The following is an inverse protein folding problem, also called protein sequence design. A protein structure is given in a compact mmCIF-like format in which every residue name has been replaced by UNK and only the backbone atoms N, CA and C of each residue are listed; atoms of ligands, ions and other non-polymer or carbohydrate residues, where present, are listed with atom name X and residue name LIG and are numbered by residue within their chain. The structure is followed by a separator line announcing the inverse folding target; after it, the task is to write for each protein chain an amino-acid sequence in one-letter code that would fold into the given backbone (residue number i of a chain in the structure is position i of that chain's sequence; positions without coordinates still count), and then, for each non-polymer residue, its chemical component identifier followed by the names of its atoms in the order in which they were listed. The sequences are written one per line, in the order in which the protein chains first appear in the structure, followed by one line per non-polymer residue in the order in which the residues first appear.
data_IF_878385633408
#
_entry.id   IF_878385633408
#
_cell.length_a   1.000
_cell.length_b   1.000
_cell.length_c   1.000
_cell.angle_alpha   90.00
_cell.angle_beta   90.00
_cell.angle_gamma   90.00
#
_symmetry.space_group_name_H-M   'P 1'
#
loop_
_entity.id
_entity.type
_entity.pdbx_description
1 polymer ?
#
# COMPACT_ATOMS: atom_id res chain seq x y z
N UNK A 1 -36.52 -14.17 -38.65
CA UNK A 1 -35.89 -15.25 -37.38
C UNK A 1 -35.23 -13.76 -36.57
N UNK A 2 -36.38 -12.92 -35.31
CA UNK A 2 -35.89 -12.08 -34.75
C UNK A 2 -35.38 -12.34 -33.62
N UNK A 3 -34.04 -11.83 -33.20
CA UNK A 3 -33.09 -11.58 -32.19
C UNK A 3 -33.83 -10.62 -31.27
N UNK A 4 -34.39 -11.49 -29.85
CA UNK A 4 -34.82 -10.91 -28.49
C UNK A 4 -33.43 -10.54 -28.17
N UNK A 5 -33.76 -9.35 -28.19
CA UNK A 5 -32.49 -8.37 -26.69
C UNK A 5 -32.99 -8.97 -25.53
N UNK A 6 -32.23 -8.97 -24.82
CA UNK A 6 -32.42 -9.40 -23.47
C UNK A 6 -32.44 -8.05 -22.60
N UNK A 7 -33.14 -7.41 -22.07
CA UNK A 7 -32.76 -6.17 -21.20
C UNK A 7 -31.49 -6.28 -20.15
N UNK A 8 -30.40 -5.20 -20.58
CA UNK A 8 -28.87 -5.12 -19.33
C UNK A 8 -29.38 -5.39 -18.47
N UNK A 9 -29.51 -6.58 -17.05
CA UNK A 9 -29.86 -6.14 -15.63
C UNK A 9 -28.59 -5.31 -15.23
N UNK A 10 -28.81 -4.27 -15.28
CA UNK A 10 -28.00 -3.24 -14.28
C UNK A 10 -27.74 -3.89 -12.83
N UNK A 11 -26.65 -4.41 -12.41
CA UNK A 11 -26.68 -5.08 -11.31
C UNK A 11 -27.20 -4.43 -10.13
N UNK A 12 -27.92 -4.73 -9.01
CA UNK A 12 -28.72 -3.96 -7.71
C UNK A 12 -27.72 -3.02 -7.25
N UNK A 13 -27.49 -1.67 -6.82
CA UNK A 13 -26.77 -1.17 -6.08
C UNK A 13 -26.98 -1.81 -4.89
N UNK A 14 -25.43 -2.45 -4.19
CA UNK A 14 -25.04 -2.97 -3.04
C UNK A 14 -25.59 -1.24 -2.03
N UNK A 15 -25.95 -2.22 -0.71
CA UNK A 15 -27.24 -1.06 0.23
C UNK A 15 -26.08 -0.70 0.32
N UNK A 16 -25.58 1.16 0.18
CA UNK A 16 -24.94 2.01 0.81
C UNK A 16 -24.46 2.00 2.23
N UNK A 17 -22.82 1.21 2.80
CA UNK A 17 -22.89 1.10 3.74
C UNK A 17 -23.19 2.83 4.64
N UNK A 18 -23.86 2.39 5.73
CA UNK A 18 -23.58 3.35 6.48
C UNK A 18 -22.77 4.51 7.56
N UNK A 19 -23.23 5.64 7.33
CA UNK A 19 -22.31 6.41 7.94
C UNK A 19 -21.71 5.67 9.09
N UNK A 20 -22.47 5.18 9.90
CA UNK A 20 -22.18 4.27 11.12
C UNK A 20 -21.01 3.12 10.67
N UNK A 21 -21.26 2.56 9.75
CA UNK A 21 -19.79 1.80 9.07
C UNK A 21 -18.11 2.59 8.86
N UNK A 22 -18.91 3.53 7.93
CA UNK A 22 -17.72 4.36 7.64
C UNK A 22 -17.29 4.75 8.98
N UNK A 23 -17.51 5.50 9.75
CA UNK A 23 -16.99 6.52 11.75
C UNK A 23 -16.49 5.34 11.62
N UNK A 24 -17.13 4.55 12.25
CA UNK A 24 -16.63 3.04 13.07
C UNK A 24 -15.07 1.73 12.07
N UNK A 25 -15.01 1.74 10.93
CA UNK A 25 -13.95 1.24 10.52
C UNK A 25 -12.52 2.90 11.06
N UNK A 26 -13.37 4.15 10.35
CA UNK A 26 -11.97 4.99 10.80
C UNK A 26 -11.92 4.67 12.34
N UNK A 27 -12.89 4.60 13.05
CA UNK A 27 -12.90 5.25 14.81
C UNK A 27 -11.75 3.63 15.14
N UNK A 28 -11.82 2.29 14.57
CA UNK A 28 -11.26 1.43 14.76
C UNK A 28 -9.34 1.43 14.59
N UNK A 29 -9.53 1.75 13.14
CA UNK A 29 -8.37 2.29 12.72
C UNK A 29 -7.41 3.37 13.92
N UNK A 30 -8.06 4.41 14.18
CA UNK A 30 -7.70 5.57 15.10
C UNK A 30 -7.46 4.80 16.39
N UNK A 31 -8.09 4.10 17.04
CA UNK A 31 -8.46 2.74 18.02
C UNK A 31 -7.12 2.28 17.97
N UNK A 32 -6.71 1.37 17.14
CA UNK A 32 -5.81 0.38 17.27
C UNK A 32 -4.15 1.28 16.98
N UNK A 33 -4.30 2.54 16.48
CA UNK A 33 -3.15 3.44 16.21
C UNK A 33 -2.50 4.27 18.20
N UNK A 34 -3.80 4.30 18.60
CA UNK A 34 -3.78 5.28 19.58
C UNK A 34 -3.96 4.36 20.99
N UNK A 35 -4.73 2.95 20.92
CA UNK A 35 -4.65 1.65 21.81
C UNK A 35 -3.25 1.25 22.41
N UNK A 36 -2.19 1.70 21.06
CA UNK A 36 -0.85 2.00 21.24
C UNK A 36 -0.15 2.99 22.37
N UNK A 37 -0.89 3.80 22.86
CA UNK A 37 -0.78 4.68 23.75
C UNK A 37 -2.11 4.91 25.57
N UNK A 38 -1.98 4.59 26.31
CA UNK A 38 -3.03 4.69 26.66
C UNK A 38 -2.55 5.32 28.18
N UNK A 39 -2.90 6.32 29.04
CA UNK A 39 -4.52 7.24 28.86
C UNK A 39 -4.30 8.42 28.24
N UNK A 40 -4.37 9.14 27.37
CA UNK A 40 -4.28 10.28 26.56
C UNK A 40 -5.01 10.10 24.96
N UNK A 41 -6.72 9.85 25.18
CA UNK A 41 -7.08 10.08 23.91
C UNK A 41 -8.23 9.74 23.79
N UNK A 42 -9.01 10.73 24.70
CA UNK A 42 -10.71 11.04 24.89
C UNK A 42 -10.76 11.95 23.81
N UNK A 43 -9.44 13.22 23.15
CA UNK A 43 -9.69 14.23 22.34
C UNK A 43 -9.39 13.60 20.95
N UNK A 44 -8.33 12.65 21.13
CA UNK A 44 -8.11 11.97 19.52
C UNK A 44 -9.31 11.89 18.69
N UNK A 45 -9.53 10.53 18.61
CA UNK A 45 -11.16 9.71 18.38
C UNK A 45 -12.04 10.80 18.20
N UNK A 46 -12.23 11.98 18.70
CA UNK A 46 -13.00 12.85 18.62
C UNK A 46 -12.78 14.21 17.19
N UNK A 47 -11.15 14.47 17.40
CA UNK A 47 -10.24 15.27 16.09
C UNK A 47 -10.37 14.30 14.91
N UNK A 48 -10.08 13.31 14.73
CA UNK A 48 -10.07 12.38 13.57
C UNK A 48 -11.68 12.26 12.71
N UNK A 49 -12.54 12.29 13.11
CA UNK A 49 -13.63 12.03 13.00
C UNK A 49 -14.12 13.46 12.46
N UNK A 50 -13.95 14.36 13.42
CA UNK A 50 -14.62 15.97 13.36
C UNK A 50 -13.67 16.50 11.66
N UNK A 51 -11.89 16.17 11.88
CA UNK A 51 -10.95 16.24 10.78
C UNK A 51 -11.64 16.30 9.23
N UNK A 52 -11.85 14.42 9.08
CA UNK A 52 -12.31 13.95 8.21
C UNK A 52 -13.94 14.61 7.95
N UNK A 53 -14.53 14.80 8.61
CA UNK A 53 -16.05 15.02 8.65
C UNK A 53 -16.12 16.62 8.19
N UNK A 54 -15.13 17.34 8.30
CA UNK A 54 -15.20 19.11 7.88
C UNK A 54 -13.79 19.20 7.09
N UNK A 55 -13.48 18.50 6.48
CA UNK A 55 -12.78 19.13 4.77
C UNK A 55 -11.19 18.77 4.94
N UNK A 56 -10.68 18.13 6.51
CA UNK A 56 -9.15 18.63 6.67
C UNK A 56 -8.50 17.54 6.06
N UNK A 57 -7.72 16.86 5.01
CA UNK A 57 -7.05 15.91 4.25
C UNK A 57 -5.57 15.82 5.64
N UNK A 58 -5.25 16.72 6.07
CA UNK A 58 -3.72 17.29 6.66
C UNK A 58 -3.54 16.61 8.12
N UNK A 59 -5.19 16.80 8.84
CA UNK A 59 -4.86 16.95 9.94
C UNK A 59 -4.42 15.63 10.94
N UNK A 60 -5.13 14.78 9.61
CA UNK A 60 -5.11 13.28 11.09
C UNK A 60 -4.28 12.56 10.50
N UNK A 61 -3.37 12.22 8.88
CA UNK A 61 -2.21 11.71 8.55
C UNK A 61 -1.22 11.90 9.41
N UNK A 62 -0.75 13.35 9.72
CA UNK A 62 0.49 13.93 10.45
C UNK A 62 0.19 13.62 12.21
N UNK A 63 -0.27 13.41 12.49
CA UNK A 63 -0.82 12.51 13.98
C UNK A 63 -0.57 11.35 13.69
N UNK A 64 -0.98 10.07 12.97
CA UNK A 64 -0.87 9.44 12.61
C UNK A 64 0.61 8.63 12.77
N UNK A 65 1.20 8.96 11.46
CA UNK A 65 2.38 9.23 11.55
C UNK A 65 3.42 8.96 12.52
N UNK A 66 3.25 10.50 13.59
CA UNK A 66 4.33 10.39 14.67
C UNK A 66 3.86 9.80 15.72
N UNK A 67 2.27 9.29 15.70
CA UNK A 67 2.03 8.57 16.73
C UNK A 67 2.15 6.93 16.76
N UNK A 68 2.78 6.32 15.01
CA UNK A 68 2.44 5.21 14.66
C UNK A 68 4.33 4.41 14.90
N UNK A 69 4.77 5.50 14.80
CA UNK A 69 6.48 5.39 15.29
C UNK A 69 6.74 5.01 17.11
N UNK A 70 6.05 6.19 17.75
CA UNK A 70 6.01 5.99 19.04
C UNK A 70 5.49 4.51 19.35
N UNK A 71 4.48 4.42 19.05
CA UNK A 71 3.51 3.06 19.04
C UNK A 71 4.45 1.99 18.65
N UNK A 72 5.09 1.97 17.77
CA UNK A 72 6.05 0.84 17.15
C UNK A 72 6.94 0.03 18.10
N UNK A 73 7.52 0.77 19.04
CA UNK A 73 8.31 -0.15 20.19
C UNK A 73 7.72 -0.68 21.08
N UNK A 74 6.81 -0.08 21.25
CA UNK A 74 5.54 -1.03 21.99
C UNK A 74 4.89 -2.60 21.71
N UNK A 75 5.00 -2.40 20.17
CA UNK A 75 3.76 -3.04 19.39
C UNK A 75 4.58 -4.69 19.57
N UNK A 76 5.58 -5.60 19.76
CA UNK A 76 6.08 -6.81 20.29
C UNK A 76 4.83 -7.42 20.82
N UNK A 77 4.54 -6.68 22.18
CA UNK A 77 4.03 -7.04 23.25
C UNK A 77 2.59 -7.01 23.92
N UNK A 78 1.89 -6.66 23.50
CA UNK A 78 0.40 -7.39 23.47
C UNK A 78 -0.50 -7.61 22.41
N UNK A 79 -1.14 -8.65 21.89
CA UNK A 79 -2.30 -8.76 21.28
C UNK A 79 -3.79 -8.11 21.80
N UNK A 80 -3.27 -8.12 23.10
CA UNK A 80 -4.19 -7.62 23.68
C UNK A 80 -4.51 -5.86 23.53
N UNK A 81 -3.51 -5.20 23.00
CA UNK A 81 -3.75 -3.34 23.36
C UNK A 81 -4.39 -3.41 21.88
N UNK A 82 -4.35 -3.81 20.76
CA UNK A 82 -4.78 -4.00 19.46
C UNK A 82 -5.95 -3.61 19.41
N UNK A 83 -6.88 -5.53 20.12
CA UNK A 83 -7.97 -4.93 20.17
C UNK A 83 -8.20 -4.30 21.22
N UNK A 84 -8.26 -4.23 22.36
CA UNK A 84 -8.94 -3.11 23.28
C UNK A 84 -8.96 -2.09 22.66
N UNK A 85 -7.82 -1.27 21.92
CA UNK A 85 -7.88 -0.03 21.20
C UNK A 85 -8.50 0.06 20.13
N UNK A 86 -8.38 -0.89 19.06
CA UNK A 86 -9.34 -1.11 18.11
C UNK A 86 -10.93 -1.03 18.33
N UNK A 87 -11.07 -2.30 19.52
CA UNK A 87 -12.36 -1.97 20.02
C UNK A 87 -13.44 -0.77 20.57
N UNK A 88 -12.59 -0.01 21.88
CA UNK A 88 -12.94 1.44 21.97
C UNK A 88 -13.29 2.40 20.87
N UNK A 89 -12.05 2.36 19.88
CA UNK A 89 -12.43 3.22 18.64
C UNK A 89 -13.37 2.92 17.75
N UNK A 90 -13.65 1.43 17.35
CA UNK A 90 -14.56 1.10 16.87
C UNK A 90 -15.76 1.42 16.87
N UNK A 91 -16.25 1.05 18.35
CA UNK A 91 -17.57 1.55 18.88
C UNK A 91 -17.46 2.97 19.05
N UNK A 92 -16.83 3.56 19.35
CA UNK A 92 -17.31 5.14 19.51
C UNK A 92 -17.21 5.71 18.07
N UNK A 93 -16.34 5.16 16.89
CA UNK A 93 -16.97 5.54 15.55
C UNK A 93 -17.88 5.20 15.55
N UNK A 94 -18.82 4.06 15.60
CA UNK A 94 -19.97 3.50 15.34
C UNK A 94 -21.16 4.52 16.19
N UNK A 95 -21.04 4.90 16.89
CA UNK A 95 -21.84 6.11 17.72
C UNK A 95 -21.97 7.51 17.27
N UNK A 96 -20.63 7.78 16.79
CA UNK A 96 -20.26 9.16 15.87
C UNK A 96 -21.18 8.73 14.91
N UNK A 97 -20.71 7.80 13.93
CA UNK A 97 -21.24 7.79 12.46
C UNK A 97 -22.86 7.96 12.35
N UNK A 98 -23.72 7.41 13.81
CA UNK A 98 -25.23 7.14 13.80
C UNK A 98 -25.74 8.93 13.67
N UNK A 99 -24.58 10.04 14.80
CA UNK A 99 -25.43 10.83 14.84
C UNK A 99 -25.41 11.62 13.73
N UNK A 100 -23.67 11.49 13.51
CA UNK A 100 -23.47 11.87 12.00
C UNK A 100 -24.28 11.68 10.58
N UNK A 101 -25.04 10.33 10.67
CA UNK A 101 -26.02 10.49 10.02
C UNK A 101 -27.27 10.99 9.85
N UNK A 102 -27.71 10.83 11.68
CA UNK A 102 -28.88 11.94 11.46
C UNK A 102 -28.86 13.10 11.06
N UNK A 103 -27.64 14.02 11.16
CA UNK A 103 -27.45 15.05 10.73
C UNK A 103 -27.27 15.18 9.22
N UNK A 104 -27.48 14.20 8.83
CA UNK A 104 -27.56 14.07 7.25
C UNK A 104 -26.40 13.85 6.13
N UNK A 105 -25.04 13.68 7.26
CA UNK A 105 -23.86 13.42 6.66
C UNK A 105 -23.90 11.80 6.40
N UNK A 106 -23.32 11.32 4.63
CA UNK A 106 -22.74 10.34 4.25
C UNK A 106 -21.14 10.30 3.57
N UNK A 107 -20.74 9.09 3.56
CA UNK A 107 -19.60 8.70 3.38
C UNK A 107 -19.31 8.99 0.99
N UNK A 108 -18.36 9.43 1.08
CA UNK A 108 -18.01 9.65 -0.12
C UNK A 108 -18.05 8.06 -0.66
N UNK A 109 -18.66 8.09 -1.89
CA UNK A 109 -19.00 6.01 -2.31
C UNK A 109 -17.53 5.27 -2.38
N UNK A 110 -16.23 5.95 -2.62
CA UNK A 110 -15.06 5.31 -2.33
C UNK A 110 -15.01 4.58 -0.89
N UNK A 111 -14.80 6.20 -0.15
CA UNK A 111 -14.91 5.36 1.54
C UNK A 111 -15.60 4.63 2.00
N UNK A 112 -17.22 4.65 1.59
CA UNK A 112 -18.23 4.33 0.98
C UNK A 112 -18.25 1.95 1.10
N UNK A 113 -18.00 2.05 0.23
CA UNK A 113 -17.29 0.72 -0.58
C UNK A 113 -16.24 -0.03 0.15
N UNK A 114 -14.74 0.50 0.98
CA UNK A 114 -13.92 0.10 1.25
C UNK A 114 -14.78 -0.07 2.94
N UNK A 115 -15.79 0.51 3.67
CA UNK A 115 -15.90 0.40 4.71
C UNK A 115 -17.46 -1.10 4.89
N UNK A 116 -17.35 -1.29 3.41
CA UNK A 116 -18.98 -2.36 3.37
C UNK A 116 -18.90 -4.11 4.53
N UNK A 117 -17.58 -4.01 4.90
CA UNK A 117 -17.63 -5.62 5.35
C UNK A 117 -17.14 -5.06 6.66
N UNK A 118 -17.04 -4.11 7.14
CA UNK A 118 -16.99 -3.50 8.74
C UNK A 118 -17.88 -4.04 9.48
N UNK A 119 -17.71 -4.46 10.72
CA UNK A 119 -18.68 -5.13 11.73
C UNK A 119 -17.84 -4.84 13.10
N UNK A 120 -18.33 -4.28 14.31
CA UNK A 120 -17.83 -4.54 15.66
C UNK A 120 -17.83 -6.13 15.95
N UNK A 121 -18.37 -7.00 15.56
CA UNK A 121 -18.62 -8.33 15.52
C UNK A 121 -17.28 -9.38 15.47
N UNK A 122 -16.98 -8.66 13.93
CA UNK A 122 -15.86 -9.27 13.27
C UNK A 122 -14.42 -8.83 13.77
N UNK A 123 -14.73 -7.30 14.20
CA UNK A 123 -13.56 -6.47 14.17
C UNK A 123 -12.39 -7.36 15.69
N UNK A 124 -12.40 -7.96 16.77
CA UNK A 124 -11.82 -8.64 17.61
C UNK A 124 -10.95 -9.87 16.77
N UNK A 125 -11.53 -10.31 15.74
CA UNK A 125 -10.77 -11.51 15.12
C UNK A 125 -9.76 -11.04 13.95
N UNK A 126 -10.23 -9.63 13.89
CA UNK A 126 -9.39 -9.25 12.69
C UNK A 126 -8.31 -8.57 13.52
N UNK A 127 -8.07 -7.90 14.06
CA UNK A 127 -7.47 -6.93 15.26
C UNK A 127 -6.28 -7.88 15.73
N UNK A 128 -6.35 -9.38 15.93
CA UNK A 128 -6.09 -10.48 16.42
C UNK A 128 -4.96 -10.96 15.38
N UNK A 129 -5.52 -11.30 14.13
CA UNK A 129 -4.52 -11.64 13.34
C UNK A 129 -3.49 -10.38 13.03
N UNK A 130 -2.18 -9.67 12.87
CA UNK A 130 -1.54 -9.39 12.16
C UNK A 130 -1.69 -8.54 10.47
N UNK A 131 -1.29 -9.67 9.79
CA UNK A 131 -1.71 -9.86 8.55
C UNK A 131 -3.47 -9.60 7.87
N UNK A 132 -4.06 -9.35 8.73
CA UNK A 132 -6.06 -9.57 8.12
C UNK A 132 -5.86 -8.33 7.33
N UNK A 133 -6.39 -8.18 6.06
CA UNK A 133 -6.52 -7.26 4.93
C UNK A 133 -7.98 -7.76 4.76
N UNK A 134 -8.75 -6.92 4.54
CA UNK A 134 -9.96 -7.10 3.68
C UNK A 134 -10.05 -6.58 2.17
N UNK A 135 -8.72 -6.22 1.59
CA UNK A 135 -8.18 -5.92 -0.05
C UNK A 135 -8.96 -7.34 -0.96
N UNK A 136 -8.95 -6.83 -1.67
CA UNK A 136 -8.88 -7.99 -2.69
C UNK A 136 -7.91 -8.45 -3.27
N UNK A 137 -7.65 -9.44 -3.55
CA UNK A 137 -6.69 -9.38 -4.40
C UNK A 137 -7.03 -9.72 -5.77
N UNK A 138 -5.68 -9.68 -6.52
CA UNK A 138 -6.04 -9.56 -7.82
C UNK A 138 -6.62 -11.13 -8.87
N UNK A 139 -7.45 -10.92 -9.04
CA UNK A 139 -7.72 -11.97 -9.95
C UNK A 139 -6.62 -12.06 -11.32
N UNK A 140 -6.30 -13.50 -11.77
CA UNK A 140 -5.58 -13.70 -13.57
C UNK A 140 -6.21 -12.73 -14.48
N UNK A 141 -7.43 -12.54 -14.41
CA UNK A 141 -8.81 -11.59 -15.25
C UNK A 141 -8.54 -10.42 -14.99
N UNK A 142 -8.33 -9.93 -13.76
CA UNK A 142 -8.33 -8.45 -13.77
C UNK A 142 -6.68 -7.95 -13.68
N UNK A 143 -5.87 -8.62 -13.67
CA UNK A 143 -4.32 -8.79 -14.23
C UNK A 143 -3.69 -8.63 -15.47
N UNK A 144 -4.82 -9.50 -16.53
CA UNK A 144 -4.44 -9.42 -17.84
C UNK A 144 -4.46 -8.27 -18.66
N UNK A 145 -5.18 -7.15 -18.18
CA UNK A 145 -5.01 -6.37 -19.12
C UNK A 145 -3.55 -5.23 -18.65
N UNK A 146 -3.06 -5.11 -17.45
CA UNK A 146 -1.83 -5.06 -16.83
C UNK A 146 -0.64 -5.74 -17.75
N UNK A 147 -0.96 -7.09 -17.07
CA UNK A 147 0.16 -8.08 -18.40
C UNK A 147 -0.06 -8.14 -18.96
N UNK A 148 -0.74 -7.81 -20.10
CA UNK A 148 -0.78 -7.94 -21.61
C UNK A 148 0.51 -6.51 -21.78
N UNK A 149 0.07 -5.31 -21.19
CA UNK A 149 1.16 -4.28 -21.98
C UNK A 149 2.54 -4.15 -21.30
N UNK A 150 3.21 -5.08 -20.52
CA UNK A 150 4.53 -4.99 -19.87
C UNK A 150 5.56 -5.58 -20.66
N UNK A 151 6.76 -4.69 -20.85
CA UNK A 151 7.27 -4.98 -21.89
C UNK A 151 8.80 -5.17 -20.83
N UNK A 152 10.11 -5.21 -21.27
CA UNK A 152 11.57 -5.86 -20.65
C UNK A 152 11.82 -4.24 -20.07
N UNK A 153 12.19 -4.26 -19.16
CA UNK A 153 12.78 -3.02 -18.05
C UNK A 153 11.35 -2.30 -17.93
N UNK A 154 10.37 -2.60 -18.29
CA UNK A 154 9.04 -2.46 -17.14
C UNK A 154 9.35 -2.54 -15.57
N UNK A 155 9.17 -1.34 -14.79
CA UNK A 155 8.87 -1.82 -13.26
C UNK A 155 7.35 -2.40 -13.29
N UNK A 156 7.76 -3.12 -11.79
CA UNK A 156 6.25 -3.10 -11.43
C UNK A 156 6.34 -2.78 -9.59
N UNK A 157 5.26 -2.07 -9.46
CA UNK A 157 5.42 -1.63 -8.10
C UNK A 157 3.65 -2.39 -7.34
N UNK A 158 3.85 -3.06 -6.23
CA UNK A 158 2.79 -3.69 -5.78
C UNK A 158 2.65 -2.84 -4.51
N UNK A 159 1.14 -3.29 -3.94
CA UNK A 159 1.03 -3.04 -2.38
C UNK A 159 0.64 -4.46 -2.06
N UNK A 160 2.10 -4.71 -1.41
CA UNK A 160 1.81 -5.88 -0.23
C UNK A 160 1.63 -5.35 1.37
N UNK A 161 0.19 -5.68 1.48
CA UNK A 161 -0.48 -5.06 3.07
C UNK A 161 -0.04 -5.63 4.13
N UNK A 162 0.58 -7.13 3.93
CA UNK A 162 1.24 -7.85 5.06
C UNK A 162 2.27 -6.90 5.57
N UNK A 163 2.86 -6.14 5.07
CA UNK A 163 4.25 -4.93 5.67
C UNK A 163 3.34 -3.88 6.07
N UNK A 164 2.46 -3.73 6.53
CA UNK A 164 1.79 -2.36 7.29
C UNK A 164 3.05 -1.81 7.60
N UNK A 165 3.95 -2.02 8.59
CA UNK A 165 5.49 -1.31 8.73
C UNK A 165 6.01 -0.43 8.23
N UNK A 166 6.47 -1.44 6.75
CA UNK A 166 6.85 -0.69 5.81
C UNK A 166 5.69 0.27 5.27
N UNK A 167 4.93 0.47 5.35
CA UNK A 167 4.11 1.46 5.01
C UNK A 167 3.89 2.48 5.83
N UNK A 168 4.00 2.23 7.27
CA UNK A 168 3.76 3.68 8.02
C UNK A 168 5.72 4.12 8.14
N UNK A 169 6.33 3.35 7.87
CA UNK A 169 8.05 4.04 7.88
C UNK A 169 8.02 5.00 6.64
N UNK A 170 7.71 4.30 5.66
CA UNK A 170 7.47 5.13 3.76
C UNK A 170 6.48 6.76 4.62
N UNK A 171 5.36 6.27 5.00
CA UNK A 171 4.93 7.61 5.75
C UNK A 171 5.69 8.66 6.42
N UNK A 172 6.16 8.05 7.75
CA UNK A 172 7.13 9.33 8.11
C UNK A 172 7.94 9.45 8.05
N UNK A 173 8.95 8.88 6.18
CA UNK A 173 10.06 9.75 5.70
C UNK A 173 9.16 10.54 4.37
N UNK A 174 7.94 10.94 4.90
CA UNK A 174 7.26 11.85 3.45
C UNK A 174 6.84 11.20 2.45
N UNK A 175 6.75 9.45 2.29
CA UNK A 175 6.40 9.28 1.24
C UNK A 175 4.34 8.86 1.36
N UNK A 176 4.03 8.55 0.11
CA UNK A 176 2.76 8.33 0.08
C UNK A 176 2.26 6.56 1.19
N UNK A 177 2.98 5.73 0.85
CA UNK A 177 3.14 5.16 1.44
C UNK A 177 2.20 3.22 0.97
N UNK A 178 1.91 3.85 -0.03
CA UNK A 178 0.54 2.97 -1.36
C UNK A 178 1.27 2.01 -1.98
N UNK A 179 2.87 2.05 -2.09
CA UNK A 179 3.10 0.93 -2.92
C UNK A 179 4.63 0.46 -1.85
N UNK A 180 4.00 -0.89 -1.33
CA UNK A 180 5.43 -1.43 -0.13
C UNK A 180 6.64 -1.97 -1.41
N UNK A 181 6.35 -2.77 -2.49
CA UNK A 181 7.17 -3.15 -3.08
C UNK A 181 7.58 -2.89 -4.53
N UNK A 182 8.54 -3.47 -5.17
CA UNK A 182 8.84 -3.25 -6.78
C UNK A 182 10.28 -4.11 -7.15
N UNK A 183 9.60 -4.99 -8.62
CA UNK A 183 10.02 -5.57 -9.19
C UNK A 183 10.48 -4.98 -10.84
N UNK A 184 11.40 -5.54 -11.04
CA UNK A 184 11.85 -5.41 -12.79
C UNK A 184 11.60 -6.54 -13.82
N UNK A 185 11.01 -6.25 -14.65
CA UNK A 185 11.13 -7.09 -16.20
C UNK A 185 11.86 -7.56 -17.16
N UNK A 186 12.22 -8.72 -17.25
CA UNK A 186 13.26 -9.19 -17.89
C UNK A 186 12.54 -9.70 -19.32
N UNK A 187 13.55 -9.98 -19.97
CA UNK A 187 13.44 -10.16 -21.65
C UNK A 187 12.42 -11.39 -21.70
N UNK A 188 12.46 -12.29 -21.22
CA UNK A 188 11.75 -13.12 -20.84
C UNK A 188 9.93 -12.95 -20.42
N UNK A 189 10.04 -11.80 -19.62
CA UNK A 189 8.24 -11.41 -18.98
C UNK A 189 8.33 -12.09 -18.14
N UNK A 190 10.07 -12.11 -17.10
CA UNK A 190 9.13 -12.60 -16.04
C UNK A 190 9.82 -11.57 -14.68
N UNK A 191 9.74 -11.37 -14.11
CA UNK A 191 10.10 -10.38 -12.67
C UNK A 191 11.46 -10.83 -12.00
N UNK A 192 12.41 -10.15 -11.91
CA UNK A 192 13.40 -10.02 -10.86
C UNK A 192 13.05 -9.33 -10.13
N UNK A 193 13.37 -9.42 -8.57
CA UNK A 193 12.98 -8.79 -7.51
C UNK A 193 13.90 -9.32 -6.47
N UNK A 194 14.01 -8.78 -5.09
CA UNK A 194 14.20 -9.36 -4.07
C UNK A 194 13.24 -9.53 -2.52
N UNK A 195 13.13 -10.30 -2.11
CA UNK A 195 11.91 -10.45 -0.85
C UNK A 195 13.11 -10.64 0.42
N UNK A 196 12.55 -10.41 1.11
CA UNK A 196 12.25 -10.47 2.56
C UNK A 196 12.89 -11.53 2.96
N UNK A 197 11.94 -12.08 2.57
CA UNK A 197 11.54 -14.02 2.52
C UNK A 197 12.65 -14.95 2.44
N UNK A 198 13.06 -14.64 1.16
CA UNK A 198 13.94 -15.49 0.56
C UNK A 198 15.42 -15.04 0.59
N UNK A 199 15.65 -13.75 1.13
CA UNK A 199 16.83 -12.96 1.12
C UNK A 199 17.45 -12.72 0.10
N UNK A 200 17.62 -13.30 -1.43
CA UNK A 200 18.30 -12.75 -1.85
C UNK A 200 17.15 -12.50 -3.48
N UNK A 201 18.37 -11.83 -4.42
CA UNK A 201 17.08 -12.17 -5.70
C UNK A 201 16.24 -13.28 -6.49
N UNK A 202 15.24 -13.18 -7.00
CA UNK A 202 14.57 -14.35 -7.51
C UNK A 202 13.84 -13.87 -8.99
N UNK A 203 13.70 -15.07 -10.00
CA UNK A 203 12.52 -14.68 -10.82
C UNK A 203 11.41 -15.28 -10.52
N UNK A 204 10.26 -14.34 -11.26
CA UNK A 204 9.04 -14.93 -10.62
C UNK A 204 8.14 -14.46 -12.31
N UNK A 205 7.09 -15.73 -12.50
CA UNK A 205 6.16 -15.24 -13.67
C UNK A 205 5.58 -13.94 -13.52
N UNK A 206 5.38 -13.23 -14.02
CA UNK A 206 4.42 -12.09 -14.05
C UNK A 206 3.64 -12.66 -13.24
N UNK A 207 2.52 -13.80 -13.32
CA UNK A 207 1.61 -13.25 -12.84
C UNK A 207 1.49 -13.86 -11.22
N UNK A 208 2.42 -14.64 -10.65
CA UNK A 208 2.79 -14.10 -9.39
C UNK A 208 2.89 -12.77 -9.07
N UNK A 209 3.70 -12.07 -9.11
CA UNK A 209 3.69 -10.58 -8.31
C UNK A 209 2.46 -9.98 -8.86
N UNK A 210 1.92 -10.12 -10.41
CA UNK A 210 -0.11 -9.62 -9.88
C UNK A 210 -0.82 -10.00 -9.03
N UNK A 211 -0.33 -11.28 -8.92
CA UNK A 211 -1.53 -12.42 -8.43
C UNK A 211 -1.72 -12.22 -6.35
N UNK A 212 -0.46 -12.05 -6.05
CA UNK A 212 -0.37 -12.25 -4.76
C UNK A 212 -0.45 -10.81 -4.28
N UNK A 213 -0.38 -9.89 -4.75
CA UNK A 213 -0.47 -8.33 -4.42
C UNK A 213 -2.12 -8.08 -4.37
N UNK A 214 -2.29 -6.89 -3.86
CA UNK A 214 -3.75 -6.43 -3.91
C UNK A 214 -4.26 -4.78 -5.04
N UNK A 215 -3.00 -4.53 -5.09
CA UNK A 215 -2.72 -3.51 -5.93
C UNK A 215 -1.51 -4.22 -6.73
N UNK A 216 -1.25 -3.26 -7.98
CA UNK A 216 -0.25 -3.31 -8.51
C UNK A 216 -0.51 -2.28 -9.79
N UNK A 217 0.87 -2.11 -10.10
CA UNK A 217 1.07 -0.79 -11.06
C UNK A 217 2.23 -0.99 -12.36
N UNK A 218 2.12 -0.96 -13.13
CA UNK A 218 3.34 -1.06 -14.52
C UNK A 218 3.77 0.62 -15.25
N UNK A 219 5.16 0.41 -14.72
CA UNK A 219 5.98 2.14 -14.52
C UNK A 219 6.85 1.82 -15.99
N UNK A 220 6.94 2.39 -17.23
CA UNK A 220 7.92 2.06 -18.16
C UNK A 220 8.95 3.70 -18.24
N UNK A 221 10.23 3.10 -18.05
CA UNK A 221 11.44 3.91 -17.62
C UNK A 221 11.61 4.43 -19.40
N UNK A 222 11.81 5.65 -19.63
CA UNK A 222 11.97 6.16 -21.18
C UNK A 222 13.21 6.33 -20.95
N UNK A 223 13.71 4.81 -21.45
CA UNK A 223 14.88 4.34 -22.28
C UNK A 223 15.86 5.28 -23.35
N UNK A 224 16.90 5.94 -23.48
CA UNK A 224 17.24 6.50 -24.35
C UNK A 224 17.59 5.65 -25.59
N UNK A 225 17.95 3.97 -25.56
CA UNK A 225 17.64 2.98 -26.49
C UNK A 225 18.13 1.95 -25.96
N UNK A 226 17.13 0.66 -27.13
CA UNK A 226 16.71 -0.61 -26.36
C UNK A 226 18.61 -1.37 -25.78
N UNK A 227 19.63 -0.70 -25.99
CA UNK A 227 20.71 -0.86 -25.65
C UNK A 227 20.87 -0.62 -23.84
N UNK A 228 20.17 0.58 -23.47
CA UNK A 228 20.15 0.76 -22.30
C UNK A 228 19.25 0.05 -21.24
N UNK A 229 18.31 -1.12 -21.85
CA UNK A 229 17.37 -1.64 -21.64
C UNK A 229 18.53 -2.79 -21.15
N UNK A 230 19.21 -3.36 -22.13
CA UNK A 230 20.09 -4.48 -22.15
C UNK A 230 20.57 -4.22 -20.64
N UNK A 231 21.84 -3.47 -20.73
CA UNK A 231 22.56 -2.99 -19.46
C UNK A 231 22.02 -2.99 -18.47
N UNK A 232 20.65 -2.13 -17.84
CA UNK A 232 19.88 -2.42 -16.89
C UNK A 232 19.35 -3.66 -16.14
N UNK A 233 19.25 -4.56 -17.30
CA UNK A 233 18.38 -5.93 -17.16
C UNK A 233 20.07 -7.18 -16.86
N UNK A 234 21.00 -7.21 -17.63
CA UNK A 234 22.01 -7.23 -17.37
C UNK A 234 23.15 -7.10 -15.66
N UNK A 235 23.10 -5.80 -15.73
CA UNK A 235 23.03 -5.42 -14.03
C UNK A 235 22.29 -6.01 -12.90
N UNK A 236 21.19 -5.92 -13.69
CA UNK A 236 20.36 -6.62 -12.18
C UNK A 236 20.76 -8.44 -11.77
N UNK A 237 20.31 -8.65 -13.46
CA UNK A 237 21.06 -10.54 -13.43
C UNK A 237 22.17 -10.63 -12.49
N UNK A 238 22.76 -9.87 -12.88
CA UNK A 238 24.51 -9.72 -12.54
C UNK A 238 24.86 -9.56 -10.75
N UNK A 239 23.52 -9.31 -9.87
CA UNK A 239 23.63 -9.51 -8.55
C UNK A 239 23.22 -10.63 -7.85
N UNK A 240 22.11 -12.02 -8.47
CA UNK A 240 21.59 -12.66 -8.54
C UNK A 240 22.42 -13.47 -7.16
N UNK A 241 23.77 -13.92 -7.59
CA UNK A 241 24.57 -15.07 -6.58
C UNK A 241 25.15 -13.86 -5.70
N UNK A 242 25.21 -12.96 -5.66
CA UNK A 242 26.18 -11.92 -4.67
C UNK A 242 25.10 -11.08 -3.77
N UNK A 243 23.89 -10.44 -3.66
CA UNK A 243 23.64 -9.59 -2.76
C UNK A 243 22.47 -10.33 -1.80
N UNK A 244 22.13 -9.61 -0.77
CA UNK A 244 21.53 -10.31 0.36
C UNK A 244 20.11 -9.07 0.23
N UNK A 245 19.17 -9.30 1.48
CA UNK A 245 17.79 -8.19 1.49
C UNK A 245 18.71 -7.33 2.76
N UNK A 246 18.65 -6.11 2.30
CA UNK A 246 18.83 -5.12 3.32
C UNK A 246 17.77 -5.29 3.69
N UNK A 247 17.70 -5.70 5.18
CA UNK A 247 16.81 -4.92 6.76
C UNK A 247 17.01 -3.43 7.12
N UNK A 248 18.43 -2.87 6.66
CA UNK A 248 18.44 -1.22 7.32
C UNK A 248 18.50 -0.53 6.59
N UNK A 249 18.11 -0.76 5.37
CA UNK A 249 17.43 0.46 4.13
C UNK A 249 18.64 1.25 3.81
N UNK A 250 19.69 0.81 4.25
CA UNK A 250 21.06 1.99 3.94
C UNK A 250 22.16 1.39 2.76
N UNK A 251 21.31 2.32 1.33
CA UNK A 251 22.52 2.42 0.12
C UNK A 251 23.69 2.02 -0.14
N UNK A 252 24.11 2.59 0.83
CA UNK A 252 25.94 2.46 0.79
C UNK A 252 26.64 0.80 0.66
N UNK A 253 25.87 -0.18 0.94
CA UNK A 253 26.05 -1.45 0.53
C UNK A 253 25.74 -1.85 -0.57
N UNK A 254 26.87 -2.17 -1.48
CA UNK A 254 26.30 -3.18 -2.49
C UNK A 254 25.97 -4.85 -2.40
N UNK A 255 26.64 -5.52 -1.33
CA UNK A 255 26.07 -6.56 -1.09
C UNK A 255 24.72 -6.95 0.41
N UNK A 256 24.07 -6.30 -0.38
CA UNK A 256 22.72 -6.16 0.31
C UNK A 256 21.87 -4.92 -0.34
N UNK A 257 20.50 -5.14 -0.62
CA UNK A 257 20.02 -4.22 -0.84
C UNK A 257 18.19 -4.85 -0.92
N UNK A 258 17.39 -3.70 -0.73
CA UNK A 258 16.27 -4.01 -0.65
C UNK A 258 15.54 -3.71 -2.17
N UNK A 259 14.27 -3.98 -2.17
CA UNK A 259 13.69 -4.28 -3.45
C UNK A 259 13.83 -2.97 -4.80
N UNK A 260 13.49 -2.23 -3.93
CA UNK A 260 12.97 -0.28 -4.64
C UNK A 260 15.24 -0.29 -5.14
N UNK A 261 15.69 -0.16 -3.85
CA UNK A 261 17.17 -0.06 -4.25
C UNK A 261 17.93 -0.97 -5.06
N UNK A 262 17.55 -2.26 -5.37
CA UNK A 262 17.95 -3.21 -6.43
C UNK A 262 17.83 -2.38 -7.46
N UNK A 263 15.85 -1.77 -8.05
CA UNK A 263 15.91 -1.66 -9.46
C UNK A 263 16.90 -0.19 -9.49
N UNK A 264 16.95 0.67 -8.52
CA UNK A 264 17.21 1.83 -8.63
C UNK A 264 18.75 1.81 -9.06
N UNK A 265 19.77 0.57 -8.37
CA UNK A 265 20.99 0.74 -8.93
C UNK A 265 21.56 -0.08 -10.19
N UNK A 266 19.97 -1.15 -10.81
CA UNK A 266 20.33 -0.84 -11.99
C UNK A 266 19.79 0.12 -12.83
N UNK A 267 19.07 0.55 -12.46
CA UNK A 267 18.59 1.82 -13.72
C UNK A 267 19.59 2.41 -14.18
N UNK A 268 20.43 2.89 -12.55
CA UNK A 268 22.03 4.09 -12.69
C UNK A 268 23.08 3.58 -13.22
N UNK A 269 23.46 2.35 -13.35
CA UNK A 269 24.20 1.48 -14.15
C UNK A 269 23.96 1.52 -15.73
N UNK A 270 22.32 1.08 -16.26
CA UNK A 270 22.21 0.72 -17.43
C UNK A 270 21.53 1.77 -18.60
N UNK A 271 20.85 2.92 -17.38
CA UNK A 271 20.24 3.86 -17.95
C UNK A 271 20.45 4.86 -17.07
N UNK A 272 21.60 5.47 -16.99
CA UNK A 272 21.82 7.05 -16.26
C UNK A 272 21.15 8.40 -16.56
N UNK A 273 20.29 7.88 -17.89
CA UNK A 273 19.61 9.17 -18.42
C UNK A 273 18.48 9.17 -17.48
N UNK A 274 17.94 7.91 -16.46
CA UNK A 274 16.64 8.11 -15.79
C UNK A 274 17.44 8.18 -14.65
N UNK A 275 16.57 10.19 -14.19
CA UNK A 275 16.61 10.00 -13.09
C UNK A 275 15.17 10.08 -11.63
N UNK A 276 15.92 8.82 -11.19
CA UNK A 276 14.80 8.98 -10.07
C UNK A 276 15.35 9.28 -8.39
N UNK A 277 14.52 10.47 -8.32
CA UNK A 277 14.49 11.07 -7.22
C UNK A 277 15.25 10.53 -5.72
N UNK A 278 16.04 10.64 -4.82
CA UNK A 278 16.46 10.19 -3.69
C UNK A 278 15.94 10.78 -2.75
N UNK A 279 15.35 10.15 -1.10
CA UNK A 279 15.14 10.78 -0.16
C UNK A 279 16.54 10.52 1.05
N UNK A 280 16.39 11.56 1.78
CA UNK A 280 17.07 11.76 2.73
C UNK A 280 16.65 12.11 4.25
N UNK A 281 15.95 11.32 4.80
CA UNK A 281 15.43 11.08 6.31
C UNK A 281 16.95 10.97 7.10
N UNK A 282 16.93 11.70 7.87
CA UNK A 282 17.96 11.61 8.93
C UNK A 282 19.37 11.40 7.87
N UNK A 283 19.86 12.13 6.87
CA UNK A 283 21.22 11.72 6.18
C UNK A 283 21.46 10.77 5.70
N UNK A 284 20.52 9.24 5.48
CA UNK A 284 20.94 8.05 4.77
C UNK A 284 19.89 8.29 3.64
N UNK A 285 20.50 8.02 2.90
CA UNK A 285 19.83 8.16 1.44
C UNK A 285 19.30 6.94 1.07
N UNK A 286 17.52 7.15 0.10
CA UNK A 286 16.47 6.29 0.55
C UNK A 286 15.95 6.71 -0.80
N UNK A 287 15.38 5.23 -1.57
CA UNK A 287 14.34 5.00 -2.74
C UNK A 287 13.55 4.64 -2.12
N UNK A 288 12.09 4.72 -2.74
CA UNK A 288 10.96 4.43 -2.66
C UNK A 288 9.86 3.65 -3.68
N UNK A 289 9.03 3.21 -3.49
CA UNK A 289 8.33 3.09 -4.85
C UNK A 289 7.30 4.24 -5.28
N UNK A 290 7.23 5.26 -4.20
CA UNK A 290 6.39 6.23 -5.14
C UNK A 290 7.52 7.08 -5.63
N UNK A 291 8.97 7.30 -5.44
CA UNK A 291 10.10 7.97 -6.01
C UNK A 291 10.16 8.16 -7.73
N UNK A 292 10.17 6.21 -8.35
CA UNK A 292 9.84 5.95 -9.63
C UNK A 292 8.59 6.59 -10.02
N UNK A 293 7.22 7.03 -9.41
CA UNK A 293 6.05 7.52 -9.50
C UNK A 293 6.41 8.66 -9.83
N UNK A 294 7.47 9.32 -9.34
CA UNK A 294 7.74 10.97 -9.13
C UNK A 294 8.64 11.54 -10.26
N UNK A 295 9.59 10.45 -10.95
CA UNK A 295 10.33 10.83 -11.82
C UNK A 295 9.49 11.22 -13.47
N UNK A 296 10.12 12.09 -13.67
CA UNK A 296 9.84 12.52 -14.61
C UNK A 296 10.28 12.22 -16.36
N UNK A 297 10.64 10.83 -15.78
CA UNK A 297 11.56 10.18 -16.88
C UNK A 297 11.02 8.85 -16.85
N UNK A 298 9.69 8.56 -15.98
CA UNK A 298 8.98 7.14 -16.09
C UNK A 298 7.41 7.33 -16.34
N UNK A 299 6.86 6.35 -17.50
CA UNK A 299 5.46 6.90 -17.90
C UNK A 299 4.79 5.55 -16.53
N UNK A 300 3.26 6.13 -16.50
CA UNK A 300 2.39 5.20 -16.18
C UNK A 300 1.60 4.36 -16.92
N UNK A 301 1.97 3.19 -17.11
CA UNK A 301 1.33 2.37 -18.13
C UNK A 301 0.01 1.52 -17.99
N UNK A 302 -0.50 1.34 -16.44
CA UNK A 302 -0.99 0.52 -16.14
C UNK A 302 -1.43 0.79 -14.57
N UNK A 303 -2.64 0.72 -14.24
CA UNK A 303 -2.63 0.98 -12.56
C UNK A 303 -4.05 0.58 -11.73
N UNK A 304 -4.09 -0.16 -11.12
CA UNK A 304 -4.59 -0.62 -10.20
C UNK A 304 -5.83 0.41 -9.10
N UNK A 305 -4.84 1.34 -9.30
CA UNK A 305 -4.75 2.68 -8.11
C UNK A 305 -4.47 1.86 -6.71
N UNK A 306 -3.81 2.35 -6.09
CA UNK A 306 -3.73 2.08 -4.38
C UNK A 306 -3.49 3.30 -3.87
N UNK A 307 -4.10 3.17 -2.41
CA UNK A 307 -4.04 4.53 -1.20
C UNK A 307 -3.61 3.67 0.25
N UNK A 308 -2.58 4.69 0.72
CA UNK A 308 -2.10 4.30 2.06
C UNK A 308 -3.44 4.11 3.04
N UNK A 309 -4.29 4.84 2.88
CA UNK A 309 -5.80 5.19 3.65
C UNK A 309 -6.90 4.16 3.64
N UNK A 310 -6.74 3.41 2.36
CA UNK A 310 -7.74 2.53 1.92
C UNK A 310 -6.66 0.91 2.42
N UNK A 311 -5.69 0.99 2.16
CA UNK A 311 -4.71 0.02 2.33
C UNK A 311 -4.42 -0.27 4.25
N UNK A 312 -4.65 1.19 4.90
CA UNK A 312 -4.90 0.73 6.18
C UNK A 312 -6.61 0.28 6.68
N UNK A 313 -7.11 0.92 6.06
CA UNK A 313 -8.72 0.78 6.20
C UNK A 313 -8.95 -0.86 6.33
N UNK A 314 -8.42 -1.60 5.03
CA UNK A 314 -8.47 -2.61 5.13
C UNK A 314 -8.27 -3.67 6.27
N UNK A 315 -7.58 -3.40 7.22
CA UNK A 315 -7.01 -3.78 8.56
C UNK A 315 -8.36 -4.01 9.27
N UNK A 316 -9.19 -3.23 9.47
CA UNK A 316 -10.63 -3.29 9.92
C UNK A 316 -11.85 -3.82 9.79
N UNK A 317 -11.78 -3.79 8.01
CA UNK A 317 -12.79 -3.60 7.65
C UNK A 317 -13.24 -5.23 6.48
#
# INVERSE_FOLDING_TARGET
MKIQQTPNRIPARLPRPTPAKAAGACGALAGLCVGRTLPVAAGATGGYALGQALGGTWGGVAGLAVGAVAGYYLEKKSRVGRIAGGMVGGTAGVAVGWAAGALGWQPKDQLAKETQGFSLSSLPAKLANPNYTSHHRLTPEEAAPGMALVQPGDIIITSDDEDFQLELMQKAVGASGSWTHAAIVDENKQTMDIYISTNKPVLNELGFVFGDNHHASVLRPRYASPESITKTLDYARSKFEHISYDHSFDMKSDDSQYCQEYIFKALAHGAPEIHIPTRKPLGRELVLSDDFQKSPDIDLVWSTGSSFGYNFLSKVT
#
